data_IF_976068574264
#
_entry.id   IF_976068574264
#
_cell.length_a   1.000
_cell.length_b   1.000
_cell.length_c   1.000
_cell.angle_alpha   90.00
_cell.angle_beta   90.00
_cell.angle_gamma   90.00
#
_symmetry.space_group_name_H-M   'P 1'
#
loop_
_entity.id
_entity.type
_entity.pdbx_description
1 polymer ?
#
# COMPACT_ATOMS: atom_id res chain seq x y z
N UNK A 1 -19.19 28.16 13.07
CA UNK A 1 -18.21 28.07 13.34
C UNK A 1 -17.36 27.21 14.45
N UNK A 2 -18.00 26.68 15.24
CA UNK A 2 -17.32 25.41 16.37
C UNK A 2 -17.32 23.88 15.07
N UNK A 3 -18.05 23.77 14.20
CA UNK A 3 -18.45 22.60 13.39
C UNK A 3 -17.14 22.41 12.03
N UNK A 4 -16.10 23.94 11.86
CA UNK A 4 -15.14 23.41 11.38
C UNK A 4 -13.85 23.03 12.34
N UNK A 5 -13.98 23.42 13.41
CA UNK A 5 -13.08 23.52 14.54
C UNK A 5 -12.80 21.93 14.56
N UNK A 6 -13.99 21.45 14.90
CA UNK A 6 -14.21 19.71 15.21
C UNK A 6 -13.61 19.21 14.10
N UNK A 7 -13.88 19.27 12.47
CA UNK A 7 -13.54 19.02 12.09
C UNK A 7 -11.95 18.68 11.20
N UNK A 8 -11.16 19.97 11.97
CA UNK A 8 -9.72 19.89 12.27
C UNK A 8 -9.37 19.05 12.65
N UNK A 9 -9.93 19.12 14.21
CA UNK A 9 -9.35 18.31 15.05
C UNK A 9 -9.24 16.78 15.24
N UNK A 10 -10.88 16.59 14.00
CA UNK A 10 -10.79 15.03 14.02
C UNK A 10 -9.83 14.30 12.61
N UNK A 11 -9.87 15.34 11.64
CA UNK A 11 -8.95 14.61 10.93
C UNK A 11 -6.96 14.77 11.35
N UNK A 12 -6.88 15.53 12.24
CA UNK A 12 -5.52 15.41 12.72
C UNK A 12 -5.57 14.44 13.46
N UNK A 13 -6.45 14.23 14.40
CA UNK A 13 -6.43 13.11 15.42
C UNK A 13 -5.87 11.77 14.42
N UNK A 14 -6.93 11.39 13.42
CA UNK A 14 -6.88 10.28 12.24
C UNK A 14 -5.66 10.13 11.33
N UNK A 15 -4.65 11.62 11.43
CA UNK A 15 -3.58 11.51 10.44
C UNK A 15 -2.44 11.25 11.43
N UNK A 16 -2.66 11.54 12.66
CA UNK A 16 -1.54 11.30 14.11
C UNK A 16 -2.14 9.86 14.07
N UNK A 17 -3.24 8.87 14.48
CA UNK A 17 -3.56 7.67 14.35
C UNK A 17 -2.44 7.04 13.29
N UNK A 18 -2.98 7.15 11.65
CA UNK A 18 -1.95 6.37 10.65
C UNK A 18 -0.73 7.00 10.95
N UNK A 19 -0.21 7.83 11.74
CA UNK A 19 1.37 7.88 11.88
C UNK A 19 1.83 6.88 12.73
N UNK A 20 0.89 6.90 13.78
CA UNK A 20 1.28 5.80 15.00
C UNK A 20 1.72 4.68 14.34
N UNK A 21 0.80 3.93 13.80
CA UNK A 21 0.18 2.55 13.23
C UNK A 21 1.69 2.59 12.28
N UNK A 22 2.20 3.30 11.68
CA UNK A 22 2.96 3.16 10.49
C UNK A 22 4.70 3.87 11.18
N UNK A 23 4.45 4.38 12.55
CA UNK A 23 5.66 4.45 13.72
C UNK A 23 7.06 3.62 13.31
N UNK A 24 6.72 2.28 13.43
CA UNK A 24 8.26 1.16 12.61
C UNK A 24 9.12 1.74 11.33
N UNK A 25 7.89 2.09 10.21
CA UNK A 25 8.56 2.76 9.36
C UNK A 25 8.83 4.48 9.11
N UNK A 26 8.35 5.28 9.78
CA UNK A 26 8.23 6.51 9.94
C UNK A 26 9.70 6.44 10.74
N UNK A 27 9.67 6.26 11.95
CA UNK A 27 10.96 6.73 13.17
C UNK A 27 12.35 5.48 12.92
N UNK A 28 11.64 3.80 12.09
CA UNK A 28 13.00 3.25 12.21
C UNK A 28 13.37 2.84 10.41
N UNK A 29 13.18 3.61 10.04
CA UNK A 29 12.94 2.87 8.21
C UNK A 29 12.45 1.45 7.86
N UNK A 30 11.72 0.74 8.45
CA UNK A 30 11.51 -0.30 8.30
C UNK A 30 9.96 -0.02 6.90
N UNK A 31 10.53 -1.16 5.95
CA UNK A 31 9.90 -1.14 5.07
C UNK A 31 8.46 -1.88 4.95
N UNK A 32 7.11 -1.68 4.74
CA UNK A 32 6.14 -1.74 4.88
C UNK A 32 5.89 -2.91 3.64
N UNK A 33 6.76 -4.07 3.55
CA UNK A 33 6.64 -5.14 2.69
C UNK A 33 7.53 -6.31 3.40
N UNK A 34 6.44 -7.05 3.01
CA UNK A 34 6.96 -9.04 3.55
C UNK A 34 8.03 -9.18 3.20
N UNK A 35 9.47 -8.87 3.01
CA UNK A 35 10.70 -9.19 2.62
C UNK A 35 11.10 -10.23 3.32
N UNK A 36 11.02 -10.48 4.41
CA UNK A 36 11.14 -11.59 5.37
C UNK A 36 10.80 -13.11 4.66
N UNK A 37 9.64 -12.94 3.70
CA UNK A 37 9.34 -14.21 3.27
C UNK A 37 10.15 -14.92 2.18
N UNK A 38 10.81 -13.32 1.34
CA UNK A 38 12.09 -13.92 0.46
C UNK A 38 13.13 -14.30 0.82
N UNK A 39 13.39 -13.57 2.35
CA UNK A 39 14.60 -13.89 2.62
C UNK A 39 14.64 -15.36 3.16
N UNK A 40 13.67 -16.01 3.95
CA UNK A 40 13.22 -17.22 4.55
C UNK A 40 13.32 -18.33 3.35
N UNK A 41 12.85 -17.70 2.18
CA UNK A 41 12.40 -19.31 1.18
C UNK A 41 13.50 -19.10 0.11
N UNK A 42 14.23 -18.16 -0.52
CA UNK A 42 14.50 -18.25 -1.38
C UNK A 42 16.59 -17.95 -1.44
N UNK A 43 16.66 -19.25 -2.37
CA UNK A 43 18.15 -18.86 -2.27
C UNK A 43 18.41 -17.22 -3.28
N UNK A 44 19.78 -16.77 -2.94
CA UNK A 44 20.70 -17.13 -2.33
C UNK A 44 20.56 -16.33 -1.05
N UNK A 45 19.26 -15.48 -0.61
CA UNK A 45 19.08 -15.22 0.18
C UNK A 45 19.29 -15.83 1.38
N UNK A 46 18.77 -16.89 1.66
CA UNK A 46 18.25 -17.63 2.37
C UNK A 46 20.28 -18.25 3.33
N UNK A 47 20.91 -18.32 1.93
CA UNK A 47 22.21 -18.78 2.57
C UNK A 47 23.27 -17.69 3.20
N UNK A 48 22.90 -16.21 2.60
CA UNK A 48 23.39 -15.40 3.25
C UNK A 48 22.99 -15.10 4.80
N UNK A 49 22.13 -15.63 5.17
CA UNK A 49 21.84 -14.95 6.33
C UNK A 49 21.63 -16.00 7.04
N UNK A 50 22.15 -17.49 6.68
CA UNK A 50 22.38 -18.65 7.17
C UNK A 50 22.96 -18.63 9.11
N UNK A 51 23.98 -17.37 8.78
CA UNK A 51 24.71 -17.82 10.16
C UNK A 51 24.21 -17.02 11.17
N UNK A 52 23.74 -16.00 10.75
CA UNK A 52 22.58 -15.46 11.98
C UNK A 52 21.77 -15.82 12.48
N UNK A 53 20.66 -16.90 11.24
CA UNK A 53 19.65 -17.70 11.53
C UNK A 53 19.61 -18.94 11.26
N UNK A 54 20.34 -19.65 12.25
CA UNK A 54 20.69 -21.61 11.62
C UNK A 54 19.55 -22.02 11.49
N UNK A 55 18.12 -21.63 11.96
CA UNK A 55 17.64 -22.43 12.19
C UNK A 55 16.32 -22.05 10.92
N UNK A 56 16.52 -20.81 9.98
CA UNK A 56 16.21 -20.40 9.03
C UNK A 56 15.45 -18.85 9.74
N UNK A 57 15.24 -18.01 8.76
CA UNK A 57 14.86 -16.64 8.33
C UNK A 57 13.48 -16.94 9.26
N UNK A 58 13.07 -16.20 10.51
CA UNK A 58 11.71 -16.15 10.99
C UNK A 58 10.35 -15.31 9.95
N UNK A 59 9.67 -16.02 9.67
CA UNK A 59 8.87 -14.91 8.46
C UNK A 59 7.70 -15.38 9.09
N UNK A 60 6.44 -13.71 8.96
CA UNK A 60 5.10 -13.54 9.60
C UNK A 60 4.28 -14.63 8.81
N UNK A 61 4.13 -14.72 7.96
CA UNK A 61 2.91 -15.18 6.85
C UNK A 61 3.70 -15.98 5.73
N UNK A 62 3.86 -17.10 5.77
CA UNK A 62 4.58 -17.58 4.73
C UNK A 62 3.74 -17.52 3.05
N UNK A 63 1.97 -17.15 3.33
CA UNK A 63 1.17 -17.26 2.41
C UNK A 63 1.21 -15.56 2.07
N UNK A 64 2.01 -14.94 2.26
CA UNK A 64 1.54 -13.47 1.83
C UNK A 64 3.12 -13.40 0.92
N UNK A 65 3.67 -13.89 0.25
CA UNK A 65 4.52 -13.88 -0.66
C UNK A 65 4.14 -12.69 -2.25
N UNK A 66 3.46 -12.98 -2.72
CA UNK A 66 3.02 -12.12 -3.98
C UNK A 66 3.42 -10.97 -3.82
N UNK A 67 3.16 -10.11 -2.63
CA UNK A 67 3.68 -8.25 -3.10
C UNK A 67 5.27 -8.43 -3.29
N UNK A 68 6.02 -9.52 -2.69
CA UNK A 68 7.70 -9.63 -3.24
C UNK A 68 7.77 -10.19 -4.64
N UNK A 69 7.13 -10.96 -4.80
CA UNK A 69 7.05 -12.49 -5.83
C UNK A 69 6.35 -11.69 -7.35
N UNK A 70 5.65 -10.83 -7.41
CA UNK A 70 4.61 -10.86 -8.13
C UNK A 70 4.42 -8.72 -8.34
N UNK A 71 3.53 -8.49 -7.04
CA UNK A 71 3.20 -7.04 -7.48
C UNK A 71 4.27 -5.86 -7.52
N UNK A 72 5.05 -6.11 -6.57
CA UNK A 72 6.34 -5.46 -6.66
C UNK A 72 7.44 -5.31 -8.24
N UNK A 73 7.65 -6.57 -8.95
CA UNK A 73 7.99 -6.77 -9.96
C UNK A 73 7.09 -6.01 -11.30
N UNK A 74 6.00 -6.75 -11.24
CA UNK A 74 4.72 -6.11 -11.83
C UNK A 74 5.04 -4.37 -12.30
N UNK A 75 4.91 -4.01 -11.14
CA UNK A 75 4.75 -2.88 -11.05
C UNK A 75 6.06 -2.06 -11.61
N UNK A 76 7.39 -2.42 -11.37
CA UNK A 76 8.81 -1.96 -11.63
C UNK A 76 8.63 -2.44 -13.11
N UNK A 77 8.10 -3.30 -13.78
CA UNK A 77 8.16 -3.34 -15.39
C UNK A 77 7.19 -1.88 -15.44
N UNK A 78 5.97 -2.16 -15.26
CA UNK A 78 5.41 -1.02 -15.79
C UNK A 78 5.78 0.34 -15.77
N UNK A 79 6.11 1.05 -14.17
CA UNK A 79 6.83 2.19 -14.29
C UNK A 79 8.42 2.15 -14.52
N UNK A 80 8.81 1.60 -15.10
CA UNK A 80 10.50 1.36 -15.93
C UNK A 80 9.84 1.91 -17.53
N UNK A 81 8.81 0.98 -18.11
CA UNK A 81 7.54 1.64 -19.26
C UNK A 81 7.23 2.91 -19.01
N UNK A 82 6.79 3.12 -18.66
CA UNK A 82 6.64 4.32 -18.48
C UNK A 82 7.78 5.84 -18.41
N UNK A 83 8.70 5.25 -17.23
CA UNK A 83 9.31 6.33 -17.54
C UNK A 83 10.66 6.43 -18.87
N UNK A 84 10.62 5.38 -19.39
CA UNK A 84 11.03 5.01 -21.09
C UNK A 84 10.36 5.50 -21.87
N UNK A 85 9.44 6.32 -21.70
CA UNK A 85 7.91 6.64 -22.65
C UNK A 85 7.59 6.05 -23.50
N UNK A 86 6.88 4.66 -22.87
CA UNK A 86 6.44 3.70 -23.56
C UNK A 86 5.35 3.37 -22.71
N UNK A 87 4.05 2.98 -23.22
CA UNK A 87 3.11 2.51 -22.79
C UNK A 87 3.12 1.09 -22.28
N UNK A 88 3.29 0.81 -20.58
CA UNK A 88 3.13 -0.63 -20.46
C UNK A 88 2.21 -1.94 -20.76
N UNK A 89 2.45 -2.20 -21.85
CA UNK A 89 1.66 -3.12 -22.65
C UNK A 89 2.05 -4.74 -22.35
N UNK A 90 3.28 -4.86 -22.28
CA UNK A 90 3.96 -6.22 -22.37
C UNK A 90 5.02 -6.58 -21.33
N UNK A 91 5.13 -7.14 -20.60
CA UNK A 91 6.29 -7.94 -20.26
C UNK A 91 6.89 -9.07 -20.73
N UNK A 92 8.16 -8.82 -20.96
CA UNK A 92 9.11 -10.31 -21.30
C UNK A 92 9.40 -10.89 -21.11
N UNK A 93 9.22 -11.07 -19.05
CA UNK A 93 10.33 -11.52 -18.46
C UNK A 93 9.52 -13.11 -18.21
N UNK A 94 8.24 -13.22 -18.11
CA UNK A 94 7.22 -14.74 -17.48
C UNK A 94 7.13 -14.99 -19.02
N UNK A 95 7.02 -16.44 -19.41
CA UNK A 95 6.59 -17.24 -19.85
C UNK A 95 6.29 -16.88 -21.60
N UNK A 96 7.87 -16.79 -21.98
CA UNK A 96 8.26 -16.02 -23.64
C UNK A 96 7.34 -14.97 -23.30
N UNK A 97 6.74 -13.75 -21.79
CA UNK A 97 6.34 -12.90 -22.25
C UNK A 97 4.65 -12.68 -22.14
N UNK A 98 4.30 -12.06 -21.26
CA UNK A 98 2.36 -11.33 -20.74
C UNK A 98 2.05 -10.15 -21.52
N UNK A 99 0.93 -10.22 -21.40
CA UNK A 99 -0.02 -8.74 -21.52
C UNK A 99 0.25 -7.86 -20.08
N UNK A 100 0.94 -6.92 -19.65
CA UNK A 100 0.88 -6.67 -18.43
C UNK A 100 -0.11 -5.49 -18.18
N UNK A 101 -0.09 -5.35 -19.23
CA UNK A 101 -1.29 -3.71 -19.41
C UNK A 101 -2.83 -4.43 -19.08
N UNK A 102 -3.34 -6.08 -19.67
CA UNK A 102 -4.12 -6.83 -18.99
C UNK A 102 -4.05 -7.10 -17.68
N UNK A 103 -2.73 -7.18 -16.77
CA UNK A 103 -2.99 -7.38 -15.44
C UNK A 103 -3.45 -6.56 -14.63
N UNK A 104 -4.51 -6.62 -14.41
CA UNK A 104 -4.83 -5.62 -13.14
C UNK A 104 -4.28 -5.77 -12.22
N UNK A 105 -3.70 -6.47 -11.44
CA UNK A 105 -2.68 -6.76 -10.00
C UNK A 105 -1.65 -5.76 -10.43
N UNK A 106 -1.24 -5.38 -11.66
CA UNK A 106 0.19 -4.90 -12.34
C UNK A 106 0.10 -3.42 -11.97
N UNK A 107 -1.80 -2.71 -11.79
CA UNK A 107 -1.94 -1.65 -12.16
C UNK A 107 -1.34 -0.89 -12.72
N UNK A 108 -0.92 -0.57 -13.90
CA UNK A 108 -0.11 -0.01 -14.97
C UNK A 108 -0.83 1.34 -15.03
N UNK A 109 -2.02 1.09 -15.10
CA UNK A 109 -2.70 2.77 -15.21
C UNK A 109 -3.46 3.67 -13.82
N UNK A 110 -2.93 2.59 -13.12
CA UNK A 110 -3.32 3.25 -11.95
C UNK A 110 -2.64 4.71 -11.60
N UNK A 111 -3.58 5.93 -11.07
CA UNK A 111 -3.41 7.14 -10.77
C UNK A 111 -2.34 7.27 -10.11
N UNK A 112 -1.91 6.58 -8.66
CA UNK A 112 -0.73 7.43 -7.73
C UNK A 112 0.23 6.81 -8.32
N UNK A 113 0.29 6.17 -9.17
CA UNK A 113 1.92 5.30 -10.46
C UNK A 113 2.77 6.85 -10.18
N UNK A 114 2.24 7.98 -10.39
CA UNK A 114 3.07 9.04 -10.38
C UNK A 114 3.68 8.84 -8.81
N UNK A 115 3.86 9.02 -8.02
CA UNK A 115 4.87 8.36 -6.67
C UNK A 115 6.04 8.28 -7.42
N UNK A 116 5.66 7.11 -7.86
CA UNK A 116 7.25 6.29 -8.84
C UNK A 116 7.82 6.70 -10.03
N UNK A 117 7.12 7.79 -10.39
CA UNK A 117 7.72 8.85 -11.58
C UNK A 117 8.63 10.09 -10.89
N UNK A 118 8.28 10.22 -9.52
CA UNK A 118 8.70 11.64 -8.80
C UNK A 118 10.16 10.75 -7.85
N UNK A 119 9.62 9.69 -6.83
CA UNK A 119 10.56 9.47 -6.02
C UNK A 119 11.18 8.18 -6.30
N UNK A 120 12.04 7.63 -5.84
CA UNK A 120 12.85 6.37 -5.61
C UNK A 120 12.00 5.03 -5.17
N UNK A 121 11.78 4.01 -6.61
CA UNK A 121 11.16 2.83 -6.35
C UNK A 121 10.33 2.17 -5.02
N UNK A 122 11.34 2.47 -4.41
CA UNK A 122 10.87 1.43 -2.62
C UNK A 122 10.73 2.73 -2.16
N UNK A 123 10.48 3.63 -1.84
CA UNK A 123 9.93 5.24 -1.57
C UNK A 123 8.61 5.41 -1.70
N UNK A 124 8.53 5.57 -2.81
CA UNK A 124 7.31 5.69 -3.74
C UNK A 124 6.14 4.40 -3.56
N UNK A 125 6.54 2.97 -3.38
CA UNK A 125 6.40 2.12 -2.75
C UNK A 125 5.50 1.99 -1.39
N UNK A 126 6.58 2.69 -0.34
CA UNK A 126 6.20 3.01 1.02
C UNK A 126 5.07 3.76 0.72
N UNK A 127 5.39 5.17 0.67
CA UNK A 127 4.23 6.05 0.54
C UNK A 127 2.89 5.58 -0.13
N UNK A 128 3.05 4.68 -1.26
CA UNK A 128 1.86 4.56 -1.56
C UNK A 128 0.85 3.07 -0.56
N UNK A 129 1.43 2.73 -0.39
CA UNK A 129 1.33 1.46 1.28
C UNK A 129 0.99 2.76 2.12
N UNK A 130 1.03 3.73 2.81
CA UNK A 130 0.91 4.43 3.66
C UNK A 130 -0.19 5.42 3.46
N UNK A 131 -0.43 5.51 2.46
CA UNK A 131 -1.55 6.79 1.99
C UNK A 131 -2.98 5.77 1.87
N UNK A 132 -3.06 4.33 1.73
CA UNK A 132 -3.81 3.70 1.52
C UNK A 132 -4.82 3.81 2.67
N UNK A 133 -4.45 3.32 4.24
CA UNK A 133 -5.26 3.88 5.52
C UNK A 133 -5.88 5.37 5.46
N UNK A 134 -4.79 6.17 5.16
CA UNK A 134 -5.17 7.88 5.26
C UNK A 134 -6.15 8.45 4.03
N UNK A 135 -5.86 7.70 2.89
CA UNK A 135 -6.96 8.16 2.21
C UNK A 135 -8.44 7.46 2.27
N UNK A 136 -8.53 6.25 2.34
CA UNK A 136 -9.87 5.43 2.97
C UNK A 136 -10.62 5.99 3.92
N UNK A 137 -9.61 6.41 4.91
CA UNK A 137 -10.13 7.04 6.26
C UNK A 137 -10.69 8.61 5.96
N UNK A 138 -9.99 9.12 5.13
CA UNK A 138 -10.58 11.34 4.94
C UNK A 138 -11.43 10.97 3.88
N UNK A 139 -11.54 9.71 3.01
CA UNK A 139 -12.92 10.07 2.00
C UNK A 139 -13.56 9.16 2.73
N UNK A 140 -13.71 8.23 3.52
CA UNK A 140 -15.32 7.84 4.07
C UNK A 140 -15.66 8.60 5.47
N UNK A 141 -14.27 9.86 6.19
CA UNK A 141 -14.95 10.67 7.19
C UNK A 141 -15.98 11.67 6.23
N UNK A 142 -15.40 12.06 4.60
CA UNK A 142 -15.65 13.21 4.54
C UNK A 142 -17.38 12.56 4.01
N UNK A 143 -17.46 11.50 3.60
CA UNK A 143 -18.67 10.96 2.83
C UNK A 143 -19.49 10.81 3.87
N UNK A 144 -18.90 10.60 5.31
CA UNK A 144 -20.54 10.46 6.47
C UNK A 144 -20.71 11.92 6.79
N UNK A 145 -19.51 12.81 6.98
CA UNK A 145 -19.79 14.68 6.60
C UNK A 145 -20.98 14.91 5.93
N UNK A 146 -20.66 14.76 4.54
CA UNK A 146 -21.70 14.89 3.70
C UNK A 146 -23.16 14.64 3.82
N UNK A 147 -23.05 13.22 4.22
CA UNK A 147 -24.73 12.88 5.33
C UNK A 147 -24.47 13.41 6.21
N UNK A 148 -24.18 14.69 6.99
CA UNK A 148 -24.67 15.48 7.98
C UNK A 148 -24.49 14.84 9.55
N UNK A 149 -23.37 13.56 9.42
CA UNK A 149 -22.90 13.10 11.31
C UNK A 149 -22.34 14.03 11.29
N UNK A 150 -22.52 13.69 12.74
CA UNK A 150 -21.66 15.26 13.62
C UNK A 150 -19.72 14.38 13.12
N UNK A 151 -18.53 15.00 13.84
CA UNK A 151 -17.24 15.05 13.70
C UNK A 151 -17.23 13.82 14.02
N UNK A 152 -17.19 13.53 15.43
CA UNK A 152 -16.85 12.23 16.00
C UNK A 152 -17.17 11.77 15.47
N UNK A 153 -18.69 11.04 14.97
CA UNK A 153 -19.23 10.01 13.92
C UNK A 153 -18.00 9.90 12.60
N UNK A 154 -17.86 10.73 11.74
CA UNK A 154 -17.12 10.80 11.51
C UNK A 154 -16.08 10.17 11.32
N UNK A 155 -15.57 10.83 12.63
CA UNK A 155 -13.77 9.79 12.37
C UNK A 155 -13.63 8.41 13.12
N UNK A 156 -15.21 8.38 13.62
CA UNK A 156 -15.24 6.31 14.04
C UNK A 156 -15.48 6.16 12.66
N UNK A 157 -16.36 6.30 11.64
CA UNK A 157 -16.36 5.78 10.41
C UNK A 157 -14.64 5.74 10.14
N UNK A 158 -14.14 6.52 9.53
CA UNK A 158 -13.04 6.69 9.32
C UNK A 158 -11.97 5.88 9.57
N UNK A 159 -12.02 5.54 11.14
CA UNK A 159 -10.97 4.31 11.92
C UNK A 159 -11.64 2.85 11.54
N UNK A 160 -13.01 2.93 11.63
CA UNK A 160 -13.45 1.35 11.09
C UNK A 160 -13.41 0.94 9.87
N UNK A 161 -13.32 1.86 9.03
CA UNK A 161 -13.44 1.64 7.69
C UNK A 161 -11.79 1.70 7.27
N UNK A 162 -10.53 2.10 7.60
CA UNK A 162 -9.65 2.44 7.18
C UNK A 162 -8.84 0.88 7.57
N UNK A 163 -8.93 0.78 9.49
CA UNK A 163 -8.28 -0.57 9.69
C UNK A 163 -8.93 -1.70 9.94
N UNK A 164 -10.59 -1.65 9.03
CA UNK A 164 -11.01 -3.00 9.01
C UNK A 164 -10.00 -4.22 8.47
N UNK A 165 -10.68 -5.14 8.93
CA UNK A 165 -10.11 -6.10 8.72
C UNK A 165 -9.65 -6.33 7.34
N UNK A 166 -10.50 -6.53 6.40
CA UNK A 166 -10.29 -6.28 4.45
C UNK A 166 -9.00 -5.47 4.45
N UNK A 167 -9.01 -4.29 4.46
CA UNK A 167 -7.92 -2.70 4.49
C UNK A 167 -6.84 -3.55 4.82
N UNK A 168 -6.51 -4.35 6.34
CA UNK A 168 -5.65 -4.20 7.00
C UNK A 168 -5.13 -5.92 5.90
N UNK A 169 -5.99 -6.73 5.89
CA UNK A 169 -5.13 -7.89 4.65
C UNK A 169 -4.39 -7.75 4.00
N UNK A 170 -5.31 -6.46 2.86
CA UNK A 170 -4.70 -6.53 1.86
C UNK A 170 -3.51 -5.16 1.72
N UNK A 171 -3.42 -4.54 3.06
CA UNK A 171 -2.47 -3.49 2.98
C UNK A 171 -0.96 -3.31 2.15
N UNK A 172 -0.21 -4.64 2.67
CA UNK A 172 0.84 -4.86 1.96
C UNK A 172 0.83 -5.38 0.15
N UNK A 173 -0.53 -5.62 -0.04
CA UNK A 173 -0.38 -5.91 -1.61
C UNK A 173 -0.35 -4.96 -2.47
N UNK A 174 -0.74 -3.42 -2.46
CA UNK A 174 -0.09 -2.34 -3.18
C UNK A 174 -0.92 -2.19 -3.86
N UNK A 175 -2.24 -2.60 -4.29
CA UNK A 175 -3.26 -2.75 -5.54
C UNK A 175 -4.41 -3.57 -5.04
N UNK A 176 -5.04 -4.29 -4.46
CA UNK A 176 -6.23 -4.52 -3.67
C UNK A 176 -6.69 -4.18 -3.18
N UNK A 177 -6.26 -3.51 -1.91
CA UNK A 177 -6.59 -2.62 -0.89
C UNK A 177 -6.94 -1.48 -1.49
N UNK A 178 -6.36 -0.70 -2.47
CA UNK A 178 -6.33 0.98 -3.15
C UNK A 178 -7.91 0.89 -4.46
N UNK A 179 -8.36 -0.51 -4.35
CA UNK A 179 -9.61 -0.21 -4.56
C UNK A 179 -10.78 -0.11 -4.21
N UNK A 180 -10.78 -0.33 -2.95
CA UNK A 180 -11.62 0.06 -2.13
C UNK A 180 -11.82 0.95 -1.23
N UNK A 181 -10.45 1.83 -0.89
CA UNK A 181 -10.20 3.33 -0.33
C UNK A 181 -10.98 4.28 -1.39
N UNK A 182 -11.40 4.08 -2.93
CA UNK A 182 -11.67 4.67 -3.41
C UNK A 182 -13.38 4.62 -3.52
N UNK A 183 -14.13 4.11 -2.92
CA UNK A 183 -15.50 3.44 -2.61
C UNK A 183 -16.22 4.54 -1.88
N UNK A 184 -15.37 5.26 -1.07
CA UNK A 184 -16.66 5.95 -0.06
C UNK A 184 -16.60 7.65 -0.97
N UNK A 185 -15.58 7.73 -1.45
CA UNK A 185 -15.75 9.14 -2.65
C UNK A 185 -16.42 8.80 -3.95
N UNK A 186 -16.55 7.67 -4.22
CA UNK A 186 -17.47 7.62 -5.62
C UNK A 186 -19.19 7.41 -4.57
N UNK A 187 -19.89 7.60 -3.76
CA UNK A 187 -21.03 7.43 -2.95
C UNK A 187 -21.49 8.82 -2.74
#
# INVERSE_FOLDING_TARGET
>A
MKSKWNDVIAVSLFIVLVGVFFRQTIVNGKLPVPSDALVGLYHPWRDLYSQDYPRGVPFKNFLITDPVRQQIPWRKISIDQWKSGVLPGWSPYNFSGTPILANIQAAALYPLNILFLIFPFIDAWTILIMLQPLMAGLFMYWYLRSLGLASVAGLMGAVAWSFSGFNIAWLTWGTMGHVALWLPLAL
#
